data_IF_589687376567
#
_entry.id   IF_589687376567
#
_cell.length_a   1.000
_cell.length_b   1.000
_cell.length_c   1.000
_cell.angle_alpha   90.00
_cell.angle_beta   90.00
_cell.angle_gamma   90.00
#
_symmetry.space_group_name_H-M   'P 1'
#
loop_
_entity.id
_entity.type
_entity.pdbx_description
1 polymer ?
#
# COMPACT_ATOMS: atom_id res chain seq x y z
N UNK A 1 -6.12 7.94 21.24
CA UNK A 1 -7.04 7.47 20.17
C UNK A 1 -8.43 6.16 20.87
N UNK A 2 -9.08 6.36 20.23
CA UNK A 2 -10.25 5.41 21.16
C UNK A 2 -10.20 4.14 20.37
N UNK A 3 -9.15 3.24 20.89
CA UNK A 3 -8.47 2.11 20.59
C UNK A 3 -9.74 1.14 19.70
N UNK A 4 -10.91 0.92 20.33
CA UNK A 4 -11.53 0.04 19.87
C UNK A 4 -12.70 0.62 18.60
N UNK A 5 -13.03 1.98 18.81
CA UNK A 5 -13.65 2.50 17.81
C UNK A 5 -12.86 2.46 16.38
N UNK A 6 -11.41 2.65 16.73
CA UNK A 6 -10.54 2.73 15.40
C UNK A 6 -10.53 1.49 15.08
N UNK A 7 -10.05 0.44 15.63
CA UNK A 7 -10.16 -0.92 15.27
C UNK A 7 -11.84 -1.50 14.53
N UNK A 8 -12.92 -1.08 15.21
CA UNK A 8 -13.89 -1.10 14.42
C UNK A 8 -14.69 -0.51 13.21
N UNK A 9 -14.00 0.49 13.07
CA UNK A 9 -14.19 1.21 12.29
C UNK A 9 -13.37 0.75 10.85
N UNK A 10 -11.85 0.19 11.26
CA UNK A 10 -10.92 -0.11 10.17
C UNK A 10 -11.30 -1.46 9.24
N UNK A 11 -12.30 -2.26 10.49
CA UNK A 11 -12.54 -3.89 9.95
C UNK A 11 -13.75 -3.55 9.42
N UNK A 12 -15.03 -2.79 9.79
CA UNK A 12 -16.28 -2.68 8.68
C UNK A 12 -15.81 -1.83 7.46
N UNK A 13 -15.01 -0.78 7.34
CA UNK A 13 -14.49 -0.12 5.90
C UNK A 13 -13.39 -1.51 5.01
N UNK A 14 -12.94 -2.56 5.43
CA UNK A 14 -12.06 -3.49 5.07
C UNK A 14 -13.08 -4.15 4.69
N UNK A 15 -14.03 -5.14 5.51
CA UNK A 15 -13.70 -6.83 5.69
C UNK A 15 -15.31 -6.37 5.09
N UNK A 16 -16.08 -5.88 5.47
CA UNK A 16 -17.36 -5.41 4.63
C UNK A 16 -17.56 -5.22 2.96
N UNK A 17 -16.55 -4.69 2.39
CA UNK A 17 -16.51 -4.46 0.66
C UNK A 17 -15.86 -5.79 0.55
N UNK A 18 -14.93 -6.83 1.36
CA UNK A 18 -14.19 -7.60 0.97
C UNK A 18 -15.40 -8.99 0.74
N UNK A 19 -15.92 -9.27 2.01
CA UNK A 19 -17.03 -9.94 1.93
C UNK A 19 -18.09 -9.95 1.18
N UNK A 20 -18.62 -8.60 0.64
CA UNK A 20 -19.17 -8.59 -0.40
C UNK A 20 -18.68 -8.89 -1.65
N UNK A 21 -17.47 -8.23 -2.37
CA UNK A 21 -16.87 -8.77 -3.42
C UNK A 21 -16.76 -10.54 -3.57
N UNK A 22 -16.10 -10.97 -2.16
CA UNK A 22 -16.22 -12.49 -2.35
C UNK A 22 -17.36 -13.17 -2.72
N UNK A 23 -18.46 -12.70 -2.19
CA UNK A 23 -19.81 -13.25 -2.32
C UNK A 23 -20.08 -12.99 -3.58
N UNK A 24 -20.10 -11.91 -4.22
CA UNK A 24 -20.44 -11.94 -5.63
C UNK A 24 -19.24 -12.54 -6.72
N UNK A 25 -18.50 -12.98 -6.78
CA UNK A 25 -17.31 -13.69 -7.16
C UNK A 25 -17.79 -15.00 -6.89
N UNK A 26 -18.65 -15.18 -5.97
CA UNK A 26 -19.00 -16.34 -5.54
C UNK A 26 -20.59 -16.91 -6.46
N UNK A 27 -20.70 -16.35 -6.53
CA UNK A 27 -22.99 -16.42 -6.96
C UNK A 27 -22.57 -15.92 -8.25
N UNK A 28 -21.70 -14.79 -9.10
CA UNK A 28 -21.86 -14.13 -10.46
C UNK A 28 -20.41 -14.16 -10.86
N UNK A 29 -19.64 -15.36 -11.11
CA UNK A 29 -18.30 -15.09 -11.26
C UNK A 29 -17.92 -14.52 -13.14
N UNK A 30 -19.29 -14.85 -13.93
CA UNK A 30 -19.09 -13.69 -14.66
C UNK A 30 -19.33 -12.61 -14.97
N UNK A 31 -20.01 -11.75 -13.85
CA UNK A 31 -19.86 -10.46 -13.58
C UNK A 31 -18.51 -10.00 -12.86
N UNK A 32 -18.05 -10.57 -12.47
CA UNK A 32 -16.74 -10.73 -11.41
C UNK A 32 -15.65 -10.65 -12.39
N UNK A 33 -15.43 -11.73 -13.58
CA UNK A 33 -14.47 -11.66 -14.15
C UNK A 33 -14.75 -10.30 -15.20
N UNK A 34 -15.85 -10.01 -15.60
CA UNK A 34 -16.00 -8.40 -16.64
C UNK A 34 -15.51 -7.03 -15.67
N UNK A 35 -16.11 -7.24 -13.94
CA UNK A 35 -15.67 -6.15 -13.46
C UNK A 35 -14.03 -6.15 -12.81
N UNK A 36 -13.70 -7.34 -13.27
CA UNK A 36 -11.69 -6.91 -12.72
C UNK A 36 -10.96 -6.10 -13.14
N UNK A 37 -11.18 -5.77 -14.37
CA UNK A 37 -10.63 -4.68 -15.63
C UNK A 37 -11.28 -3.36 -15.18
N UNK A 38 -12.13 -2.94 -15.03
CA UNK A 38 -12.93 -1.97 -15.00
C UNK A 38 -12.92 -1.32 -13.47
N UNK A 39 -12.83 -2.39 -12.42
CA UNK A 39 -12.94 -1.72 -10.46
C UNK A 39 -11.06 -1.91 -10.89
N UNK A 40 -9.84 -2.09 -11.27
CA UNK A 40 -8.55 -1.90 -11.29
C UNK A 40 -8.31 -1.05 -11.37
N UNK A 41 -8.91 -0.19 -12.63
CA UNK A 41 -8.36 1.21 -13.28
C UNK A 41 -8.99 2.00 -12.31
N UNK A 42 -10.56 1.45 -11.94
CA UNK A 42 -10.96 2.56 -10.99
C UNK A 42 -10.44 2.99 -9.62
N UNK A 43 -9.84 1.87 -8.94
CA UNK A 43 -9.14 2.21 -7.90
C UNK A 43 -7.88 2.48 -7.90
N UNK A 44 -6.95 2.54 -8.87
CA UNK A 44 -5.99 3.41 -9.47
C UNK A 44 -5.85 4.83 -9.50
N UNK A 45 -7.17 5.02 -10.29
CA UNK A 45 -7.43 6.70 -10.66
C UNK A 45 -7.78 7.21 -9.23
N UNK A 46 -8.88 6.23 -8.52
CA UNK A 46 -9.01 6.87 -7.17
C UNK A 46 -8.23 7.27 -6.05
N UNK A 47 -7.21 5.64 -6.11
CA UNK A 47 -5.78 6.56 -4.96
C UNK A 47 -5.06 7.84 -5.71
N UNK A 48 -4.92 7.76 -7.20
CA UNK A 48 -4.19 9.06 -7.69
C UNK A 48 -5.02 10.28 -7.13
N UNK A 49 -6.42 10.08 -7.25
CA UNK A 49 -7.04 11.48 -7.04
C UNK A 49 -7.01 11.70 -5.65
N UNK A 50 -7.12 10.68 -4.38
CA UNK A 50 -6.81 11.11 -3.43
C UNK A 50 -5.55 11.44 -3.27
N UNK A 51 -4.31 11.29 -3.51
CA UNK A 51 -3.06 11.72 -3.51
C UNK A 51 -3.57 13.08 -3.76
N UNK A 52 -3.32 13.25 -4.97
CA UNK A 52 -3.62 14.97 -5.72
C UNK A 52 -4.63 15.83 -4.80
N UNK A 53 -5.39 15.54 -4.12
CA UNK A 53 -6.37 15.96 -3.10
C UNK A 53 -5.38 16.69 -1.99
N UNK A 54 -5.10 15.43 -1.15
CA UNK A 54 -4.10 15.60 -0.13
C UNK A 54 -3.04 16.88 -0.50
N UNK A 55 -2.05 16.99 -1.87
CA UNK A 55 -1.07 17.26 -2.32
C UNK A 55 -1.78 18.72 -2.47
N UNK A 56 -2.72 18.95 -3.27
CA UNK A 56 -3.58 20.18 -3.50
C UNK A 56 -3.90 21.26 -1.88
N UNK A 57 -4.44 20.39 -1.43
CA UNK A 57 -4.85 20.82 0.41
C UNK A 57 -3.73 21.04 1.09
N UNK A 58 -2.49 20.76 0.97
CA UNK A 58 -1.29 21.14 2.07
C UNK A 58 -0.19 21.69 0.82
N UNK A 59 -0.66 22.14 -0.26
CA UNK A 59 0.77 22.68 -1.08
C UNK A 59 1.43 23.44 -0.51
N UNK A 60 1.15 24.35 0.25
CA UNK A 60 2.11 25.67 0.94
C UNK A 60 3.17 25.14 1.75
N UNK A 61 2.94 23.70 2.30
CA UNK A 61 3.94 23.02 3.11
C UNK A 61 4.11 21.85 2.52
N UNK A 62 3.81 21.66 1.62
CA UNK A 62 4.13 20.05 0.62
C UNK A 62 6.00 19.71 0.69
N UNK A 63 6.85 21.03 0.57
CA UNK A 63 8.19 21.02 0.33
C UNK A 63 9.11 20.80 1.73
N UNK A 64 8.10 21.31 2.94
CA UNK A 64 8.95 21.13 4.08
C UNK A 64 8.42 19.56 4.79
N UNK A 65 7.30 19.05 4.60
CA UNK A 65 6.56 17.69 4.58
C UNK A 65 7.59 16.72 3.85
N UNK A 66 7.79 17.09 2.83
CA UNK A 66 8.60 15.89 1.79
C UNK A 66 10.15 15.50 2.34
N UNK A 67 10.78 16.83 2.69
CA UNK A 67 12.10 17.25 3.61
C UNK A 67 12.06 16.11 4.44
N UNK A 68 11.01 15.94 5.30
CA UNK A 68 10.73 15.85 6.69
C UNK A 68 10.57 14.44 6.22
N UNK A 69 9.73 14.14 6.69
CA UNK A 69 8.73 12.76 6.22
C UNK A 69 9.06 11.70 4.88
N UNK A 70 10.01 12.62 3.68
CA UNK A 70 10.06 11.52 2.67
C UNK A 70 11.03 10.42 2.77
N UNK A 71 12.57 11.06 3.17
CA UNK A 71 13.41 10.35 3.79
C UNK A 71 13.11 9.20 4.60
N UNK A 72 12.79 9.09 5.95
CA UNK A 72 12.30 8.46 7.23
C UNK A 72 11.20 7.49 6.04
N UNK A 73 10.25 7.87 5.64
CA UNK A 73 9.19 6.82 4.64
C UNK A 73 9.58 5.86 3.91
N UNK A 74 10.99 6.52 3.25
CA UNK A 74 11.75 5.76 2.46
C UNK A 74 12.55 4.57 2.98
N UNK A 75 13.40 5.19 3.76
CA UNK A 75 14.35 4.35 4.82
C UNK A 75 13.58 3.16 5.31
N UNK A 76 12.22 3.73 6.05
CA UNK A 76 11.20 2.41 6.55
C UNK A 76 10.84 1.70 5.13
N UNK A 77 10.59 2.10 4.23
CA UNK A 77 10.09 1.02 3.39
C UNK A 77 11.12 -0.08 2.60
N UNK A 78 12.29 0.58 2.57
CA UNK A 78 13.56 -0.42 2.05
C UNK A 78 13.78 -0.95 3.32
N UNK A 79 13.95 -0.58 4.75
CA UNK A 79 14.66 -1.42 5.73
C UNK A 79 13.26 -2.70 5.97
N UNK A 80 12.03 -2.32 5.44
CA UNK A 80 10.84 -3.35 5.92
C UNK A 80 10.85 -4.08 4.48
N UNK A 81 11.44 -4.00 3.21
CA UNK A 81 11.65 -4.91 2.68
C UNK A 81 12.78 -6.13 2.79
N UNK A 82 14.15 -5.14 3.06
CA UNK A 82 15.16 -5.74 3.68
C UNK A 82 14.74 -6.96 4.21
N UNK A 83 14.24 -6.43 5.26
CA UNK A 83 14.13 -7.67 6.33
C UNK A 83 13.10 -8.55 6.20
N UNK A 84 11.90 -8.36 5.91
CA UNK A 84 10.82 -8.73 4.85
C UNK A 84 11.33 -10.24 4.07
N UNK A 85 12.14 -10.08 3.32
CA UNK A 85 13.45 -10.82 2.28
C UNK A 85 13.71 -11.50 3.04
N UNK A 86 14.84 -10.88 4.05
CA UNK A 86 15.91 -11.59 4.43
C UNK A 86 15.74 -12.90 5.46
N UNK A 87 14.26 -12.53 6.41
CA UNK A 87 14.04 -13.01 7.38
C UNK A 87 13.67 -14.34 6.82
N UNK A 88 12.62 -13.99 5.83
CA UNK A 88 11.40 -14.70 4.92
C UNK A 88 12.74 -15.97 4.41
N UNK A 89 13.67 -15.44 3.69
CA UNK A 89 14.55 -16.41 3.19
C UNK A 89 15.50 -17.30 4.06
N UNK A 90 15.72 -16.52 5.44
CA UNK A 90 16.25 -17.31 6.19
C UNK A 90 15.62 -18.59 6.89
N UNK A 91 14.30 -18.17 6.85
CA UNK A 91 13.40 -19.17 7.20
C UNK A 91 12.72 -20.32 6.23
N UNK A 92 12.67 -19.51 5.43
CA UNK A 92 11.93 -20.76 4.42
C UNK A 92 12.88 -21.13 3.20
N UNK A 93 14.24 -20.82 2.73
CA UNK A 93 15.20 -20.89 2.17
C UNK A 93 14.25 -21.04 0.55
N UNK A 94 13.76 -20.15 0.62
CA UNK A 94 12.82 -20.04 -0.87
C UNK A 94 13.09 -18.54 -1.09
N UNK A 95 13.55 -18.12 -2.60
CA UNK A 95 14.14 -17.29 -2.84
C UNK A 95 12.42 -16.37 -3.18
N UNK A 96 11.95 -17.30 -4.03
CA UNK A 96 10.35 -16.70 -4.61
C UNK A 96 9.49 -16.28 -3.41
N UNK A 97 9.08 -17.26 -2.03
CA UNK A 97 8.75 -16.34 -0.90
C UNK A 97 9.58 -15.34 -0.46
N UNK A 98 10.25 -15.56 -0.54
CA UNK A 98 11.29 -14.38 0.34
C UNK A 98 11.24 -13.09 -0.40
N UNK A 99 11.25 -12.82 -2.18
CA UNK A 99 10.79 -11.83 -2.93
C UNK A 99 9.07 -11.69 -2.86
N UNK A 100 8.28 -12.09 -2.45
CA UNK A 100 6.85 -12.18 -2.61
C UNK A 100 6.66 -11.65 -1.15
N UNK A 101 6.97 -11.63 0.08
CA UNK A 101 7.12 -11.14 1.92
C UNK A 101 7.54 -9.99 1.29
N UNK A 102 9.00 -9.71 0.81
CA UNK A 102 9.81 -8.09 0.92
C UNK A 102 8.68 -7.84 -0.06
N UNK A 103 8.59 -8.02 -1.26
CA UNK A 103 7.35 -6.73 -1.71
C UNK A 103 6.13 -6.49 -1.06
N UNK A 104 5.51 -7.51 -0.11
CA UNK A 104 3.92 -6.96 0.41
C UNK A 104 4.41 -6.38 1.39
N UNK A 105 5.56 -6.34 2.59
CA UNK A 105 5.90 -5.69 3.27
C UNK A 105 5.81 -4.42 2.89
N UNK A 106 7.24 -4.13 1.77
CA UNK A 106 6.94 -2.90 0.71
C UNK A 106 5.79 -1.80 0.42
N UNK A 107 4.52 -2.38 -0.13
CA UNK A 107 3.25 -1.96 -0.41
C UNK A 107 2.34 -1.94 0.61
N UNK A 108 2.10 -1.24 1.33
CA UNK A 108 1.25 -0.76 2.38
C UNK A 108 0.00 -0.03 1.60
N UNK A 109 -1.22 -0.02 2.75
CA UNK A 109 -2.19 0.38 1.66
C UNK A 109 -2.48 1.65 2.14
N UNK A 110 -1.80 2.64 1.37
CA UNK A 110 -1.74 4.13 1.63
C UNK A 110 -3.52 4.72 1.65
N UNK A 111 -4.83 4.27 0.80
CA UNK A 111 -5.86 4.81 0.90
C UNK A 111 -6.27 4.56 2.23
N UNK A 112 -6.08 3.06 3.25
CA UNK A 112 -6.38 3.31 4.32
C UNK A 112 -5.79 3.85 5.47
N UNK A 113 -4.13 4.00 5.28
CA UNK A 113 -3.50 5.70 6.14
C UNK A 113 -4.57 6.89 5.77
N UNK A 114 -4.42 7.33 4.78
CA UNK A 114 -5.43 7.92 4.54
C UNK A 114 -6.59 8.19 5.47
N UNK A 115 -7.69 7.55 5.00
CA UNK A 115 -8.68 7.37 5.97
C UNK A 115 -8.50 7.53 7.36
N UNK A 116 -7.69 6.79 7.96
CA UNK A 116 -7.87 6.40 9.35
C UNK A 116 -7.74 8.03 9.85
N UNK A 117 -6.49 8.15 8.78
CA UNK A 117 -5.75 9.97 9.54
C UNK A 117 -6.86 11.13 9.15
N UNK A 118 -7.47 11.08 8.16
CA UNK A 118 -8.34 12.17 7.81
C UNK A 118 -9.84 11.63 8.55
N UNK A 119 -10.15 10.38 8.48
CA UNK A 119 -11.53 10.53 9.25
C UNK A 119 -11.68 9.57 10.95
N UNK A 120 -10.91 9.39 11.04
CA UNK A 120 -10.29 8.87 12.37
C UNK A 120 -10.49 9.55 13.68
N UNK A 121 -8.86 9.90 12.84
CA UNK A 121 -7.69 10.64 13.62
C UNK A 121 -7.96 12.55 13.42
N UNK A 122 -9.13 12.71 12.29
CA UNK A 122 -9.68 14.16 12.02
C UNK A 122 -8.43 15.76 11.83
N UNK A 123 -7.15 14.41 11.47
CA UNK A 123 -5.93 15.52 11.63
C UNK A 123 -5.72 15.53 9.95
N UNK A 124 -5.80 16.39 9.22
CA UNK A 124 -5.00 16.41 7.59
C UNK A 124 -3.79 16.39 7.67
N UNK A 125 -2.95 16.80 8.73
CA UNK A 125 -1.38 16.41 8.51
C UNK A 125 -0.83 15.48 9.22
N UNK A 126 -1.74 14.50 9.64
CA UNK A 126 -1.04 13.31 9.54
C UNK A 126 -1.71 12.32 8.49
N UNK A 127 -2.25 12.88 7.19
CA UNK A 127 -2.77 12.34 5.91
C UNK A 127 -1.49 12.41 5.21
N UNK A 128 -0.57 13.09 5.55
CA UNK A 128 0.62 13.81 5.04
C UNK A 128 1.74 12.25 4.25
N UNK A 129 2.25 11.93 5.92
CA UNK A 129 3.23 10.92 5.62
C UNK A 129 2.30 9.54 4.76
N UNK A 130 1.30 9.03 4.72
CA UNK A 130 0.99 8.23 4.42
C UNK A 130 0.42 8.21 3.10
N UNK A 131 0.36 9.48 2.31
CA UNK A 131 0.25 10.38 0.63
C UNK A 131 1.82 9.73 0.76
N UNK A 132 2.48 10.28 1.03
CA UNK A 132 4.27 10.39 0.63
C UNK A 132 4.68 8.80 0.68
N UNK A 133 4.58 8.06 2.09
CA UNK A 133 4.69 6.60 1.56
C UNK A 133 4.24 5.91 0.48
N UNK A 134 3.06 6.83 0.00
CA UNK A 134 2.00 5.68 -1.07
C UNK A 134 2.73 5.63 -2.67
N UNK A 135 3.32 7.35 -2.77
CA UNK A 135 4.09 7.90 -3.76
C UNK A 135 5.61 6.67 -4.05
N UNK A 136 5.90 6.67 -2.68
CA UNK A 136 7.63 6.20 -2.67
C UNK A 136 7.63 4.74 -2.73
N UNK A 137 6.47 4.42 -2.08
CA UNK A 137 6.73 2.64 -2.06
C UNK A 137 6.54 2.16 -3.49
N UNK A 138 5.95 2.96 -4.83
CA UNK A 138 5.96 2.49 -5.70
C UNK A 138 7.58 2.20 -6.72
N UNK A 139 8.38 2.85 -6.87
CA UNK A 139 10.11 3.04 -7.12
C UNK A 139 10.73 2.10 -6.52
N UNK A 140 10.75 1.99 -5.21
CA UNK A 140 11.34 1.61 -4.07
C UNK A 140 10.78 -0.38 -4.45
N UNK A 141 9.61 -0.78 -4.48
CA UNK A 141 9.04 -1.74 -5.00
C UNK A 141 9.68 -2.30 -6.44
N UNK A 142 9.67 -1.38 -7.33
CA UNK A 142 9.51 -1.78 -8.67
C UNK A 142 10.91 -2.22 -8.61
N UNK A 143 11.94 -1.25 -7.70
CA UNK A 143 13.77 -1.57 -7.69
C UNK A 143 14.01 -3.30 -7.31
N UNK A 144 12.98 -3.37 -6.52
CA UNK A 144 12.98 -4.96 -5.91
C UNK A 144 12.68 -5.91 -6.86
N UNK A 145 11.46 -5.90 -7.35
CA UNK A 145 11.41 -6.66 -8.67
C UNK A 145 12.17 -7.08 -9.67
N UNK A 146 12.73 -5.82 -10.13
CA UNK A 146 13.93 -5.83 -11.12
C UNK A 146 15.18 -6.86 -10.53
N UNK A 147 15.59 -6.73 -9.33
CA UNK A 147 16.77 -7.15 -8.85
C UNK A 147 16.30 -8.39 -8.76
N UNK A 148 15.39 -8.45 -8.53
CA UNK A 148 14.57 -10.34 -7.70
C UNK A 148 14.69 -11.08 -9.10
N UNK A 149 14.05 -10.53 -10.33
CA UNK A 149 13.85 -11.42 -11.70
C UNK A 149 15.52 -11.34 -12.47
N UNK A 150 15.88 -10.49 -12.43
CA UNK A 150 17.70 -10.72 -12.88
C UNK A 150 18.51 -11.86 -12.53
N UNK A 151 18.12 -12.15 -11.32
CA UNK A 151 18.70 -13.00 -10.71
C UNK A 151 17.84 -14.86 -11.10
N UNK A 152 17.11 -14.63 -11.60
CA UNK A 152 16.40 -16.08 -12.08
C UNK A 152 16.90 -15.99 -13.44
N UNK A 153 17.22 -15.36 -14.23
CA UNK A 153 17.52 -15.25 -16.07
C UNK A 153 18.96 -15.64 -16.10
N UNK A 154 20.09 -15.69 -15.13
CA UNK A 154 21.47 -16.15 -14.88
C UNK A 154 21.32 -17.37 -14.64
N UNK A 155 20.19 -18.19 -13.95
CA UNK A 155 20.69 -19.52 -13.66
C UNK A 155 19.62 -20.74 -14.59
N UNK A 156 18.95 -19.49 -16.29
CA UNK A 156 18.83 -21.03 -17.38
C UNK A 156 19.93 -20.50 -17.97
#
# INVERSE_FOLDING_TARGET
LPFFKTIGQILVITIVPVCVGMFIYKKFPRLSYKAQQPVKILSAVFLVLIIAAVLIKERANLGEFFIKAGPLSLVLNLLGMFFGYYITKAITKNKAQALAVGIEVGIVNGTLGIAIAAGILQNSVMTIPSAIYSILMFPAVMLMVYLGNKKDKVLE
#
